data_IF_502348814664
#
_entry.id   IF_502348814664
#
_cell.length_a   1.000
_cell.length_b   1.000
_cell.length_c   1.000
_cell.angle_alpha   90.00
_cell.angle_beta   90.00
_cell.angle_gamma   90.00
#
_symmetry.space_group_name_H-M   'P 1'
#
loop_
_entity.id
_entity.type
_entity.pdbx_description
1 polymer ?
#
# COMPACT_ATOMS: atom_id res chain seq x y z
N UNK A 1 13.52 -39.84 -0.17
CA UNK A 1 13.34 -38.93 0.72
C UNK A 1 14.20 -37.91 0.03
N UNK A 2 13.89 -36.66 -0.50
CA UNK A 2 14.44 -35.51 -1.00
C UNK A 2 14.26 -34.40 -0.77
N UNK A 3 15.08 -33.72 0.08
CA UNK A 3 14.85 -32.60 0.54
C UNK A 3 14.97 -31.60 -0.30
N UNK A 4 13.66 -31.08 -0.72
CA UNK A 4 14.05 -29.64 -1.70
C UNK A 4 13.88 -28.25 -0.69
N UNK A 5 15.21 -28.05 -0.78
CA UNK A 5 15.39 -26.73 0.49
C UNK A 5 14.92 -25.72 -0.52
N UNK A 6 14.07 -24.64 0.04
CA UNK A 6 13.52 -23.16 -0.34
C UNK A 6 14.56 -22.48 -0.41
N UNK A 7 15.63 -22.28 -1.61
CA UNK A 7 16.12 -20.89 -2.11
C UNK A 7 15.01 -20.31 -1.31
N UNK A 8 14.79 -19.37 -0.39
CA UNK A 8 14.76 -18.35 0.00
C UNK A 8 15.62 -16.91 -0.59
N UNK A 9 15.30 -16.43 -1.70
CA UNK A 9 15.89 -15.51 -2.60
C UNK A 9 16.04 -14.32 -1.26
N UNK A 10 16.47 -14.27 -0.60
CA UNK A 10 16.89 -12.70 0.50
C UNK A 10 17.03 -11.81 -1.07
N UNK A 11 16.08 -10.53 -1.10
CA UNK A 11 16.31 -9.85 -1.62
C UNK A 11 16.87 -8.79 -0.66
N UNK A 12 18.22 -9.27 -0.94
CA UNK A 12 19.27 -8.48 0.06
C UNK A 12 18.71 -6.41 0.28
N UNK A 13 18.19 -6.19 1.24
CA UNK A 13 17.70 -4.78 1.50
C UNK A 13 18.41 -3.40 0.64
N UNK A 14 18.02 -3.38 -0.65
CA UNK A 14 18.96 -2.64 -1.54
C UNK A 14 18.49 -1.00 -0.99
N UNK A 15 18.76 -0.41 -0.78
CA UNK A 15 18.67 1.32 -0.55
C UNK A 15 18.92 1.49 1.08
N UNK A 16 19.29 0.62 1.99
CA UNK A 16 20.29 1.34 3.08
C UNK A 16 20.72 2.65 2.45
N UNK A 17 20.57 3.81 1.78
CA UNK A 17 21.01 4.71 1.82
C UNK A 17 20.93 5.25 2.81
N UNK A 18 22.05 5.95 3.64
CA UNK A 18 22.45 6.87 4.44
C UNK A 18 21.71 8.15 4.17
N UNK A 19 20.60 8.20 3.65
CA UNK A 19 19.70 9.69 4.00
C UNK A 19 19.32 10.04 5.13
N UNK A 20 20.05 10.40 6.07
CA UNK A 20 19.95 10.32 7.61
C UNK A 20 19.97 12.06 7.70
N UNK A 21 18.92 12.63 7.01
CA UNK A 21 18.33 13.70 7.28
C UNK A 21 18.77 14.03 8.98
N UNK A 22 19.51 15.28 9.49
CA UNK A 22 19.39 15.42 11.39
C UNK A 22 19.04 14.40 12.06
N UNK A 23 18.93 13.20 12.38
CA UNK A 23 18.42 12.61 13.41
C UNK A 23 19.20 12.61 14.35
N UNK A 24 18.97 13.43 15.74
CA UNK A 24 19.95 13.42 16.93
C UNK A 24 19.05 12.10 16.91
N UNK A 25 20.38 11.18 18.02
CA UNK A 25 20.32 10.08 18.33
C UNK A 25 19.73 9.84 19.93
N UNK A 26 18.20 10.53 19.65
CA UNK A 26 16.99 10.19 20.58
C UNK A 26 16.52 8.66 20.32
N UNK A 27 15.72 8.04 21.43
CA UNK A 27 15.20 7.18 20.99
C UNK A 27 13.89 7.17 20.02
N UNK A 28 13.50 6.50 18.87
CA UNK A 28 12.83 7.21 17.75
C UNK A 28 11.48 7.13 18.32
N UNK A 29 10.73 8.09 18.13
CA UNK A 29 9.31 8.65 18.77
C UNK A 29 8.03 7.85 18.02
N UNK A 30 7.22 7.20 18.94
CA UNK A 30 6.31 6.42 17.65
C UNK A 30 4.95 7.31 17.41
N UNK A 31 5.10 7.59 16.60
CA UNK A 31 3.85 8.13 15.92
C UNK A 31 2.47 8.00 16.60
N UNK A 32 1.60 8.75 16.58
CA UNK A 32 0.15 8.72 17.30
C UNK A 32 0.38 8.60 18.76
N UNK A 33 1.73 8.75 19.18
CA UNK A 33 1.92 9.06 20.90
C UNK A 33 1.89 11.03 21.20
N UNK A 34 1.80 10.68 22.93
CA UNK A 34 1.96 12.36 23.23
C UNK A 34 3.46 12.66 22.58
N UNK A 35 4.40 12.04 22.41
CA UNK A 35 5.81 12.66 21.95
C UNK A 35 6.02 12.93 20.26
N UNK A 36 4.86 12.67 19.84
CA UNK A 36 4.56 12.78 18.24
C UNK A 36 3.91 14.16 17.81
N UNK A 37 4.46 15.28 18.18
CA UNK A 37 3.80 16.37 17.99
C UNK A 37 4.20 17.25 17.38
N UNK A 38 3.95 18.20 16.65
CA UNK A 38 4.49 19.52 16.23
C UNK A 38 4.82 20.26 17.31
N UNK A 39 6.34 20.57 17.47
CA UNK A 39 7.19 21.22 17.95
C UNK A 39 7.61 20.80 19.33
N UNK A 40 7.17 19.10 19.52
CA UNK A 40 7.87 18.09 20.46
C UNK A 40 9.08 17.63 19.81
N UNK A 41 8.85 17.55 18.41
CA UNK A 41 9.66 16.70 17.73
C UNK A 41 9.51 17.25 16.41
N UNK A 42 10.92 17.31 15.52
CA UNK A 42 10.78 17.53 13.94
C UNK A 42 9.69 16.65 13.06
N UNK A 43 8.91 17.17 12.31
CA UNK A 43 8.68 16.20 10.83
C UNK A 43 9.87 15.22 10.49
N UNK A 44 11.01 15.39 10.49
CA UNK A 44 11.75 14.63 10.00
C UNK A 44 12.22 13.13 10.98
N UNK A 45 12.02 13.91 12.15
CA UNK A 45 12.83 13.04 13.12
C UNK A 45 11.60 12.09 13.68
N UNK A 46 10.38 12.07 13.38
CA UNK A 46 8.90 11.43 13.59
C UNK A 46 7.80 11.90 12.42
N UNK A 47 7.08 10.88 12.30
CA UNK A 47 5.54 11.15 11.38
C UNK A 47 4.80 11.76 12.62
N UNK A 48 4.35 12.95 12.50
CA UNK A 48 3.80 13.91 13.35
C UNK A 48 2.27 14.18 12.33
N UNK A 49 2.02 14.18 11.07
CA UNK A 49 0.74 14.07 10.62
C UNK A 49 -0.29 13.21 10.75
N UNK A 50 0.71 11.81 9.72
CA UNK A 50 -0.06 10.95 9.18
C UNK A 50 0.15 9.70 10.17
N UNK A 51 0.19 9.71 11.31
CA UNK A 51 1.11 8.48 12.05
C UNK A 51 0.55 7.33 12.51
N UNK A 52 -0.78 7.15 11.33
CA UNK A 52 -1.66 5.63 11.16
C UNK A 52 -0.78 5.33 9.89
N UNK A 53 0.10 4.58 9.91
CA UNK A 53 0.08 4.22 8.59
C UNK A 53 -0.37 2.91 8.09
N UNK A 54 -0.95 2.98 6.08
CA UNK A 54 -1.37 1.60 6.43
C UNK A 54 -0.34 1.33 4.58
N UNK A 55 0.16 -0.19 4.50
CA UNK A 55 0.46 -0.49 3.80
C UNK A 55 -1.00 -1.59 2.98
N UNK A 56 -1.23 -0.90 1.64
CA UNK A 56 -2.38 -1.65 1.33
C UNK A 56 -1.65 -2.54 -0.22
N UNK A 57 -2.88 -3.36 -0.16
CA UNK A 57 -2.42 -4.63 -1.44
C UNK A 57 -3.23 -4.76 -1.98
N UNK A 58 -3.38 -4.94 -3.47
CA UNK A 58 -4.52 -5.59 -4.21
C UNK A 58 -4.49 -6.89 -4.76
N UNK A 59 -5.42 -7.66 -4.72
CA UNK A 59 -6.05 -8.88 -5.61
C UNK A 59 -6.33 -8.79 -6.64
N UNK A 60 -5.60 -8.15 -7.88
CA UNK A 60 -6.38 -8.37 -9.02
C UNK A 60 -6.45 -9.75 -9.53
N UNK A 61 -7.42 -10.33 -10.81
CA UNK A 61 -7.45 -10.62 -11.45
C UNK A 61 -6.75 -10.99 -12.84
N UNK A 62 -6.86 -9.75 -13.36
CA UNK A 62 -5.96 -9.37 -14.79
C UNK A 62 -6.18 -7.83 -14.78
N UNK A 63 -5.19 -7.02 -15.58
CA UNK A 63 -4.93 -5.65 -15.73
C UNK A 63 -5.88 -4.78 -16.11
N UNK A 64 -6.53 -5.69 -17.44
CA UNK A 64 -6.90 -4.69 -18.83
C UNK A 64 -5.64 -4.48 -19.62
N UNK A 65 -4.44 -4.31 -19.38
CA UNK A 65 -3.76 -4.01 -20.84
C UNK A 65 -2.72 -5.14 -20.75
N UNK A 66 -3.24 -6.17 -20.92
CA UNK A 66 -2.42 -7.68 -21.22
C UNK A 66 -1.84 -7.19 -22.45
N UNK A 67 -2.65 -6.73 -23.31
CA UNK A 67 -1.97 -6.62 -24.59
C UNK A 67 -0.69 -5.58 -24.89
N UNK A 68 -0.62 -4.77 -23.53
CA UNK A 68 0.27 -4.01 -23.59
C UNK A 68 1.62 -4.29 -22.78
N UNK A 69 1.48 -6.09 -22.23
CA UNK A 69 2.14 -6.20 -21.72
C UNK A 69 2.42 -6.21 -19.78
N UNK A 70 0.99 -5.05 -19.65
CA UNK A 70 1.32 -5.07 -18.01
C UNK A 70 0.25 -6.47 -17.44
N UNK A 71 1.25 -6.85 -16.80
CA UNK A 71 1.20 -8.49 -16.18
C UNK A 71 1.36 -8.50 -14.53
N UNK A 72 0.68 -9.43 -14.23
CA UNK A 72 0.75 -9.25 -12.68
C UNK A 72 1.65 -10.65 -12.40
N UNK A 73 1.85 -10.29 -10.95
CA UNK A 73 3.36 -11.54 -10.61
C UNK A 73 2.59 -12.83 -10.35
N UNK A 74 3.33 -13.90 -10.61
CA UNK A 74 2.16 -15.44 -10.21
C UNK A 74 2.39 -15.20 -8.60
N UNK A 75 2.01 -16.20 -8.02
CA UNK A 75 1.66 -15.96 -6.65
C UNK A 75 2.24 -15.22 -5.65
N UNK A 76 1.47 -13.62 -6.02
CA UNK A 76 1.92 -12.61 -5.14
C UNK A 76 0.64 -11.55 -5.51
N UNK A 77 0.41 -10.69 -4.29
CA UNK A 77 -0.62 -9.77 -4.10
C UNK A 77 0.17 -8.84 -4.61
N UNK A 78 -0.42 -7.72 -5.32
CA UNK A 78 0.90 -6.07 -5.93
C UNK A 78 0.16 -5.42 -4.62
N UNK A 79 1.21 -4.17 -4.90
CA UNK A 79 1.02 -2.93 -3.88
C UNK A 79 0.22 -2.01 -4.44
N UNK A 80 -0.86 -1.24 -3.09
CA UNK A 80 -1.51 -0.58 -4.13
C UNK A 80 -1.01 0.69 -3.37
N UNK A 81 -0.71 1.04 -2.25
CA UNK A 81 0.07 2.09 -1.57
C UNK A 81 0.78 1.87 -0.38
N UNK A 82 1.07 3.22 0.26
CA UNK A 82 1.28 3.44 1.29
C UNK A 82 0.67 4.91 2.30
N UNK A 83 0.04 4.70 2.66
CA UNK A 83 -1.13 5.55 3.66
C UNK A 83 -0.99 6.28 4.49
N UNK A 84 -1.24 7.63 4.58
CA UNK A 84 -0.99 8.58 6.07
C UNK A 84 -2.52 8.87 6.14
N UNK A 85 -2.81 7.80 7.23
CA UNK A 85 -4.10 8.17 8.05
C UNK A 85 -3.96 8.77 9.61
N UNK A 86 -4.80 10.21 9.78
CA UNK A 86 -5.07 10.48 10.68
C UNK A 86 -4.83 9.30 12.01
N UNK A 87 -4.49 9.77 13.31
CA UNK A 87 -4.62 8.60 14.69
C UNK A 87 -5.72 8.74 15.24
N UNK A 88 -7.24 9.55 14.24
CA UNK A 88 -8.21 8.90 14.88
C UNK A 88 -9.20 8.69 13.60
N UNK A 89 -8.48 7.76 12.54
CA UNK A 89 -8.71 7.37 11.40
C UNK A 89 -9.28 7.92 10.19
N UNK A 90 -9.34 9.03 10.73
CA UNK A 90 -9.86 10.65 9.29
C UNK A 90 -8.48 10.40 8.86
N UNK A 91 -8.36 10.77 7.26
CA UNK A 91 -7.59 11.08 6.45
C UNK A 91 -7.43 11.98 5.34
N UNK A 92 -6.74 12.53 4.83
CA UNK A 92 -6.27 13.63 4.32
C UNK A 92 -5.79 13.53 2.75
N UNK A 93 -6.05 14.12 1.86
CA UNK A 93 -5.21 13.95 0.42
C UNK A 93 -4.72 15.04 -0.50
N UNK A 94 -3.70 15.17 -1.07
CA UNK A 94 -3.31 15.95 -1.95
C UNK A 94 -3.29 17.34 -1.30
N UNK A 95 -1.52 16.65 0.01
CA UNK A 95 -1.57 17.55 1.45
C UNK A 95 -0.29 19.00 0.39
N UNK A 96 0.21 18.62 -0.78
CA UNK A 96 1.79 19.52 -1.58
C UNK A 96 0.94 19.49 -3.12
N UNK A 97 0.54 20.47 -3.64
CA UNK A 97 0.03 20.53 -4.94
C UNK A 97 1.09 20.79 -5.58
N UNK A 98 2.21 21.74 -5.05
CA UNK A 98 3.48 21.98 -5.59
C UNK A 98 3.98 20.76 -6.35
N UNK A 99 4.30 19.07 -5.42
CA UNK A 99 4.90 17.92 -5.61
C UNK A 99 3.53 16.79 -6.16
N UNK A 100 2.70 17.75 -6.91
CA UNK A 100 1.67 16.78 -7.18
C UNK A 100 2.03 16.22 -8.90
N UNK A 101 1.63 14.95 -9.33
CA UNK A 101 2.46 14.33 -10.60
C UNK A 101 0.67 13.86 -10.87
N UNK A 102 -0.33 13.42 -10.46
CA UNK A 102 -1.38 12.86 -10.79
C UNK A 102 -2.10 13.54 -12.47
N UNK A 103 -2.10 12.50 -12.95
CA UNK A 103 -3.26 13.44 -14.38
C UNK A 103 -4.37 13.54 -14.24
N UNK A 104 -5.01 12.44 -13.47
CA UNK A 104 -5.79 12.29 -13.06
C UNK A 104 -7.10 12.41 -12.02
N UNK A 105 -6.77 13.26 -10.82
CA UNK A 105 -6.88 13.54 -9.31
C UNK A 105 -8.46 12.93 -8.95
N UNK A 106 -8.51 12.16 -8.21
CA UNK A 106 -9.77 11.99 -8.10
C UNK A 106 -9.59 10.97 -6.54
N UNK A 107 -10.85 11.89 -5.57
CA UNK A 107 -11.72 12.89 -5.84
C UNK A 107 -10.32 13.82 -6.08
N UNK A 108 -10.95 14.83 -7.32
CA UNK A 108 -10.05 16.42 -7.18
C UNK A 108 -10.15 17.43 -6.53
N UNK A 109 -10.48 17.26 -5.44
CA UNK A 109 -9.89 18.14 -4.05
C UNK A 109 -9.38 17.48 -2.95
N UNK A 110 -8.58 18.57 -1.81
CA UNK A 110 -7.90 18.17 -1.15
C UNK A 110 -8.40 17.80 -0.08
N UNK A 111 -10.23 17.58 0.02
CA UNK A 111 -10.76 17.36 0.99
C UNK A 111 -11.95 15.85 0.77
N UNK A 112 -11.70 15.74 -0.72
CA UNK A 112 -12.63 14.58 -1.02
C UNK A 112 -14.24 15.65 -1.39
N UNK A 113 -13.99 16.65 -0.86
CA UNK A 113 -15.61 17.46 -0.86
C UNK A 113 -15.71 18.89 -1.84
N UNK A 114 -16.37 19.24 -2.05
CA UNK A 114 -16.35 20.54 -2.84
C UNK A 114 -16.05 21.60 -2.19
N UNK A 115 -15.76 21.87 -0.49
CA UNK A 115 -15.29 22.71 0.11
C UNK A 115 -13.73 22.17 -0.41
N UNK A 116 -13.17 21.44 -0.64
CA UNK A 116 -11.70 21.11 -0.74
C UNK A 116 -11.07 22.11 -2.16
N UNK A 117 -9.89 22.66 -1.83
CA UNK A 117 -8.64 23.19 -2.23
C UNK A 117 -9.16 21.81 -4.41
N UNK A 118 -9.49 22.95 -5.41
CA UNK A 118 -9.48 21.99 -6.42
C UNK A 118 -8.03 21.55 -6.48
N UNK A 119 -7.79 20.04 -7.17
CA UNK A 119 -6.37 19.80 -8.06
C UNK A 119 -6.66 19.41 -9.35
N UNK A 120 -5.54 20.45 -9.72
CA UNK A 120 -5.71 20.31 -11.32
C UNK A 120 -4.61 18.77 -11.71
N UNK A 121 -5.26 18.45 -12.91
CA UNK A 121 -4.73 17.54 -13.28
C UNK A 121 -3.54 18.12 -13.87
N UNK A 122 -2.49 17.14 -13.68
CA UNK A 122 -0.79 16.82 -14.21
C UNK A 122 -0.66 16.92 -15.61
N UNK A 123 -0.17 17.21 -16.35
CA UNK A 123 0.46 16.92 -17.70
C UNK A 123 1.85 17.53 -17.99
N UNK A 124 2.72 17.24 -17.09
CA UNK A 124 4.41 17.17 -17.38
C UNK A 124 4.53 15.48 -17.59
N UNK A 125 5.69 15.51 -16.78
CA UNK A 125 6.64 13.82 -17.73
C UNK A 125 6.08 12.99 -16.37
N UNK A 126 5.68 11.81 -16.35
CA UNK A 126 5.38 10.73 -15.82
C UNK A 126 6.77 10.14 -14.69
N UNK A 127 6.23 10.32 -13.64
CA UNK A 127 7.15 9.75 -12.29
C UNK A 127 8.25 8.88 -12.31
N UNK A 128 7.93 7.96 -13.30
CA UNK A 128 8.95 6.91 -14.24
C UNK A 128 10.32 7.93 -14.71
N UNK A 129 9.59 8.85 -15.17
CA UNK A 129 10.56 9.58 -16.07
C UNK A 129 12.28 10.01 -15.16
N UNK A 130 11.22 10.96 -13.96
CA UNK A 130 12.22 11.63 -12.85
C UNK A 130 13.17 10.40 -12.13
N UNK A 131 11.94 9.12 -11.83
CA UNK A 131 12.85 8.10 -11.25
C UNK A 131 14.34 7.50 -11.81
N UNK A 132 13.88 6.95 -13.29
CA UNK A 132 14.66 6.89 -14.39
C UNK A 132 16.62 7.96 -14.42
N UNK A 133 15.92 8.96 -14.29
CA UNK A 133 17.08 10.06 -14.05
C UNK A 133 17.87 10.26 -13.02
N UNK A 134 17.56 9.15 -12.26
CA UNK A 134 18.20 9.30 -10.71
C UNK A 134 18.93 7.80 -10.55
N UNK A 135 19.65 7.90 -11.49
CA UNK A 135 20.56 6.67 -12.37
C UNK A 135 20.04 5.19 -12.23
N UNK A 136 20.88 4.40 -11.44
CA UNK A 136 20.84 2.80 -10.83
C UNK A 136 20.20 2.18 -10.18
N UNK A 137 19.80 3.31 -9.24
CA UNK A 137 18.66 2.83 -7.64
C UNK A 137 17.42 3.35 -8.47
N UNK A 138 16.95 4.46 -8.88
CA UNK A 138 15.81 4.29 -9.93
C UNK A 138 15.32 3.58 -10.82
N UNK A 139 16.03 3.13 -11.44
CA UNK A 139 16.06 2.70 -12.56
C UNK A 139 15.59 0.88 -11.90
N UNK A 140 16.11 0.51 -10.67
CA UNK A 140 16.31 -0.98 -10.25
C UNK A 140 14.90 -0.85 -9.48
N UNK A 141 14.92 0.39 -8.77
CA UNK A 141 13.04 0.53 -8.29
C UNK A 141 12.15 0.29 -9.27
N UNK A 142 12.38 1.11 -10.37
CA UNK A 142 11.45 0.98 -11.51
C UNK A 142 10.89 -0.59 -11.72
N UNK A 143 12.09 -1.74 -11.86
CA UNK A 143 11.98 -2.66 -12.33
C UNK A 143 11.00 -3.49 -11.28
N UNK A 144 11.60 -3.35 -9.91
CA UNK A 144 10.64 -4.04 -8.78
C UNK A 144 9.01 -3.65 -9.29
N UNK A 145 8.96 -1.68 -9.04
CA UNK A 145 7.41 -1.11 -9.73
C UNK A 145 6.71 -1.91 -10.62
N UNK A 146 7.28 -1.90 -11.52
CA UNK A 146 6.64 -3.06 -12.86
C UNK A 146 6.32 -4.10 -12.44
N UNK A 147 7.11 -4.86 -11.48
CA UNK A 147 6.39 -6.15 -11.51
C UNK A 147 5.75 -5.82 -10.21
N UNK A 148 5.55 -5.54 -8.96
CA UNK A 148 5.17 -6.01 -7.93
C UNK A 148 3.93 -4.79 -7.57
N UNK A 149 4.06 -3.52 -8.48
CA UNK A 149 3.37 -2.06 -8.62
C UNK A 149 2.08 -1.89 -9.55
N UNK A 150 1.40 -3.14 -9.55
CA UNK A 150 0.87 -3.19 -11.21
C UNK A 150 -0.73 -2.76 -10.82
N UNK A 151 -1.09 -1.55 -12.01
CA UNK A 151 -2.49 -1.09 -11.94
C UNK A 151 -3.50 -1.87 -12.77
N UNK A 152 -5.06 -1.59 -12.38
CA UNK A 152 -6.18 -2.31 -13.17
C UNK A 152 -6.69 -1.13 -14.14
N UNK A 153 -7.00 -1.74 -15.17
CA UNK A 153 -7.84 -0.81 -16.29
C UNK A 153 -6.77 0.86 -16.87
N UNK A 154 -5.96 0.81 -16.00
CA UNK A 154 -4.55 2.29 -16.45
C UNK A 154 -3.30 1.51 -16.53
N UNK A 155 -3.02 2.25 -17.25
CA UNK A 155 -1.25 2.36 -16.91
C UNK A 155 -0.35 2.40 -15.30
N UNK A 156 0.60 1.58 -15.62
CA UNK A 156 1.24 1.85 -14.05
C UNK A 156 1.68 3.61 -13.25
N UNK A 157 2.08 4.33 -14.51
CA UNK A 157 2.96 5.58 -14.23
C UNK A 157 1.65 6.11 -13.74
N UNK A 158 -0.06 5.98 -13.53
CA UNK A 158 -0.91 6.66 -13.43
C UNK A 158 -0.83 6.77 -12.24
N UNK A 159 -0.91 4.99 -11.56
CA UNK A 159 -1.41 4.76 -10.44
C UNK A 159 -0.08 5.61 -9.73
N UNK A 160 1.06 5.01 -9.74
CA UNK A 160 1.79 5.53 -9.36
C UNK A 160 2.28 7.11 -9.15
N UNK A 161 1.75 8.31 -10.24
CA UNK A 161 1.78 9.38 -9.54
C UNK A 161 -0.05 9.30 -8.94
N UNK A 162 -0.60 9.17 -9.26
CA UNK A 162 -2.10 9.44 -7.57
C UNK A 162 -1.05 8.90 -6.81
N UNK A 163 -0.90 7.79 -6.11
CA UNK A 163 -0.27 7.37 -5.12
C UNK A 163 0.84 8.51 -4.40
N UNK A 164 1.59 9.01 -5.01
CA UNK A 164 2.34 9.83 -4.73
C UNK A 164 1.91 11.52 -4.34
N UNK A 165 1.03 11.72 -5.12
CA UNK A 165 0.34 12.72 -5.07
C UNK A 165 -0.49 13.00 -4.06
N UNK A 166 -1.39 12.02 -3.73
CA UNK A 166 -2.21 11.67 -2.92
C UNK A 166 -2.17 11.82 -1.99
N UNK A 167 -0.92 10.47 -1.53
CA UNK A 167 -0.59 10.05 -0.09
C UNK A 167 0.66 10.44 0.18
N UNK A 168 1.87 10.57 -0.50
CA UNK A 168 2.68 10.75 -0.04
C UNK A 168 2.82 11.92 0.61
N UNK A 169 2.18 13.13 -0.18
CA UNK A 169 2.53 14.50 0.07
C UNK A 169 1.97 14.45 1.57
N UNK A 170 1.02 14.08 2.17
CA UNK A 170 0.25 14.15 3.40
C UNK A 170 1.24 13.62 4.45
N UNK A 171 2.89 13.33 4.16
CA UNK A 171 3.32 12.54 4.80
C UNK A 171 4.53 13.69 5.23
N UNK A 172 4.56 13.49 6.59
CA UNK A 172 5.90 15.05 7.46
C UNK A 172 7.25 14.39 6.83
N UNK A 173 7.21 13.02 7.31
CA UNK A 173 8.79 13.19 7.00
C UNK A 173 9.33 12.47 5.46
N UNK A 174 8.41 12.31 4.65
CA UNK A 174 8.55 12.76 3.30
C UNK A 174 8.60 14.26 2.78
N UNK A 175 8.65 15.10 3.23
CA UNK A 175 8.95 16.32 2.70
C UNK A 175 10.31 17.13 2.33
N UNK A 176 10.36 17.82 1.40
CA UNK A 176 11.89 17.67 0.58
C UNK A 176 12.52 18.28 1.88
N UNK A 177 12.47 19.29 2.85
CA UNK A 177 12.81 20.03 3.89
C UNK A 177 13.91 19.51 5.00
N UNK A 178 13.36 17.43 5.06
CA UNK A 178 13.62 16.45 5.21
C UNK A 178 15.55 15.90 5.16
N UNK A 179 15.26 16.16 3.59
CA UNK A 179 16.65 16.07 3.13
C UNK A 179 17.78 17.42 2.71
N UNK A 180 19.18 17.08 3.26
CA UNK A 180 19.58 17.50 2.87
C UNK A 180 19.75 18.19 1.95
N UNK A 181 21.14 19.30 1.44
CA UNK A 181 20.73 20.25 0.03
C UNK A 181 21.82 19.28 -0.65
N UNK A 182 22.53 18.30 -0.20
CA UNK A 182 23.71 17.96 -0.99
C UNK A 182 22.78 15.96 -0.88
N UNK A 183 21.61 15.58 -0.66
CA UNK A 183 20.76 14.71 -1.02
C UNK A 183 20.00 15.23 -2.12
N UNK A 184 19.81 16.51 -2.15
CA UNK A 184 18.70 17.29 -2.57
C UNK A 184 18.94 17.04 -4.33
N UNK A 185 18.82 15.95 -5.21
CA UNK A 185 18.19 15.94 -6.67
C UNK A 185 16.85 16.62 -6.44
N UNK A 186 16.48 17.03 -7.43
CA UNK A 186 15.15 17.28 -8.24
C UNK A 186 14.48 16.34 -8.02
N UNK A 187 13.28 15.68 -6.99
CA UNK A 187 12.76 14.44 -7.27
C UNK A 187 13.25 13.23 -6.13
N UNK A 188 14.46 13.08 -5.64
CA UNK A 188 14.88 12.26 -4.44
C UNK A 188 13.60 11.81 -3.42
N UNK A 189 12.60 13.09 -3.78
CA UNK A 189 11.19 12.51 -2.26
C UNK A 189 10.84 11.15 -3.09
N UNK A 190 10.53 11.29 -4.41
CA UNK A 190 9.64 10.07 -5.36
C UNK A 190 10.28 8.60 -4.75
N UNK A 191 12.00 8.86 -5.37
CA UNK A 191 12.73 7.71 -4.88
C UNK A 191 12.49 7.30 -3.05
N UNK A 192 12.40 8.14 -2.73
CA UNK A 192 12.11 7.67 -1.26
C UNK A 192 11.10 6.88 -0.51
N UNK A 193 10.33 7.74 -1.18
CA UNK A 193 8.57 7.12 -0.94
C UNK A 193 8.45 5.98 -1.46
N UNK A 194 9.02 6.03 -2.83
CA UNK A 194 8.55 4.73 -3.40
C UNK A 194 9.14 3.65 -2.78
N UNK A 195 10.23 3.69 -2.59
CA UNK A 195 11.73 2.47 -1.90
C UNK A 195 10.88 2.28 -0.43
N UNK A 196 10.36 3.20 0.44
CA UNK A 196 9.62 2.71 1.31
C UNK A 196 8.28 1.93 1.15
N UNK A 197 7.29 2.51 0.68
CA UNK A 197 5.95 1.51 0.19
C UNK A 197 6.65 0.33 -0.26
N UNK A 198 7.94 0.14 -0.80
CA UNK A 198 8.30 -1.24 -1.47
C UNK A 198 8.63 -1.59 -0.57
N UNK A 199 9.37 -1.32 0.90
CA UNK A 199 10.14 -1.78 1.95
C UNK A 199 9.08 -2.14 2.87
N UNK A 200 7.92 -1.66 2.67
CA UNK A 200 6.63 -2.19 3.53
C UNK A 200 6.26 -3.47 3.26
N UNK A 201 5.85 -3.27 1.76
CA UNK A 201 5.48 -4.04 0.46
C UNK A 201 5.81 -5.89 0.88
N UNK A 202 7.16 -5.38 0.69
CA UNK A 202 8.12 -6.97 0.67
C UNK A 202 8.08 -7.67 2.10
N UNK A 203 7.91 -7.21 2.65
CA UNK A 203 7.49 -7.87 4.30
C UNK A 203 6.32 -8.61 4.45
N UNK A 204 5.36 -8.36 3.93
CA UNK A 204 4.26 -8.56 3.68
C UNK A 204 3.60 -9.72 2.58
N UNK A 205 4.22 -10.98 2.43
CA UNK A 205 3.89 -11.45 1.19
C UNK A 205 2.63 -12.25 1.59
N UNK A 206 1.38 -11.77 1.24
CA UNK A 206 0.07 -11.92 2.21
C UNK A 206 -0.15 -13.49 1.02
N UNK A 207 -0.32 -13.50 -0.27
CA UNK A 207 -0.51 -14.81 -0.59
C UNK A 207 0.21 -16.01 -0.14
N UNK A 208 1.38 -16.17 0.31
CA UNK A 208 2.77 -17.53 0.77
C UNK A 208 1.63 -17.55 2.29
N UNK A 209 0.98 -15.92 3.19
CA UNK A 209 0.63 -16.30 4.57
C UNK A 209 -0.94 -16.68 4.00
N UNK A 210 -1.39 -16.98 3.13
CA UNK A 210 -3.05 -17.23 3.29
C UNK A 210 -2.42 -18.90 3.14
N UNK A 211 -1.71 -18.92 1.68
CA UNK A 211 -1.11 -20.34 1.07
C UNK A 211 -0.72 -21.14 2.16
N UNK A 212 -0.38 -20.82 3.20
CA UNK A 212 -0.11 -22.07 4.63
C UNK A 212 -0.68 -22.10 5.27
N UNK A 213 -2.47 -21.50 5.66
CA UNK A 213 -3.65 -21.96 5.98
C UNK A 213 -4.27 -23.18 4.95
N UNK A 214 -3.99 -23.03 3.47
CA UNK A 214 -4.25 -23.59 2.68
C UNK A 214 -5.16 -22.52 1.53
N UNK A 215 -5.47 -21.41 2.21
CA UNK A 215 -6.24 -20.42 1.24
C UNK A 215 -5.45 -20.27 0.38
N UNK A 216 -6.05 -20.57 -1.08
CA UNK A 216 -5.40 -20.22 -2.35
C UNK A 216 -6.33 -19.92 -3.20
N UNK A 217 -6.18 -19.17 -4.62
CA UNK A 217 -6.66 -18.39 -5.61
C UNK A 217 -7.50 -20.17 -6.12
N UNK A 218 -9.08 -19.59 -5.90
CA UNK A 218 -9.78 -20.74 -6.32
C UNK A 218 -11.10 -20.16 -7.05
N UNK A 219 -11.73 -21.13 -8.29
CA UNK A 219 -12.76 -20.48 -8.54
C UNK A 219 -14.03 -21.48 -8.55
N UNK A 220 -13.46 -22.56 -7.67
CA UNK A 220 -15.09 -23.44 -6.97
C UNK A 220 -15.03 -23.27 -5.18
N UNK A 221 -13.78 -22.41 -5.16
CA UNK A 221 -14.07 -22.44 -3.05
C UNK A 221 -14.08 -21.13 -2.87
N UNK A 222 -15.15 -20.89 -2.16
CA UNK A 222 -15.29 -19.55 -0.93
C UNK A 222 -14.35 -20.20 0.23
N UNK A 223 -14.10 -18.71 0.84
CA UNK A 223 -13.37 -18.97 2.35
C UNK A 223 -14.57 -18.15 3.29
N UNK A 224 -14.10 -18.43 4.47
CA UNK A 224 -14.74 -17.51 5.71
C UNK A 224 -13.67 -16.10 5.93
N UNK A 225 -14.62 -15.15 6.15
CA UNK A 225 -13.64 -13.73 6.74
C UNK A 225 -12.67 -14.24 7.33
N UNK A 226 -13.21 -14.48 8.75
CA UNK A 226 -12.43 -14.95 9.73
C UNK A 226 -11.04 -16.24 10.26
N UNK A 227 -11.27 -16.84 8.93
CA UNK A 227 -9.91 -17.73 8.69
C UNK A 227 -9.35 -16.72 7.41
N UNK A 228 -9.50 -15.73 6.90
CA UNK A 228 -8.60 -14.80 5.87
C UNK A 228 -8.09 -14.09 7.20
N UNK A 229 -8.77 -13.62 8.27
CA UNK A 229 -7.99 -12.34 8.99
C UNK A 229 -7.24 -13.06 9.76
N UNK A 230 -7.76 -14.12 10.46
CA UNK A 230 -6.93 -15.07 11.34
C UNK A 230 -5.28 -15.42 10.96
N UNK A 231 -5.37 -16.12 9.48
CA UNK A 231 -4.08 -16.64 8.71
C UNK A 231 -3.34 -15.23 8.60
N UNK A 232 -3.78 -14.12 8.09
CA UNK A 232 -3.39 -12.80 8.30
C UNK A 232 -2.43 -12.10 9.53
N UNK A 233 -3.16 -11.95 10.65
CA UNK A 233 -2.89 -11.92 11.90
C UNK A 233 -2.14 -12.43 12.53
N UNK A 234 -1.91 -13.46 12.28
CA UNK A 234 -0.97 -14.64 13.38
C UNK A 234 0.00 -14.60 12.50
N UNK A 235 0.64 -13.75 11.57
CA UNK A 235 1.69 -13.33 11.21
C UNK A 235 2.01 -12.20 11.13
N UNK A 236 1.12 -11.11 10.55
CA UNK A 236 1.41 -9.62 11.03
C UNK A 236 1.41 -9.21 12.15
N UNK A 237 0.74 -9.87 13.19
CA UNK A 237 0.85 -9.57 14.28
C UNK A 237 -0.45 -8.67 15.26
N UNK A 238 -1.17 -8.43 14.12
CA UNK A 238 -2.74 -7.40 14.03
C UNK A 238 -3.20 -7.45 13.33
N UNK A 239 -5.24 -7.64 13.02
CA UNK A 239 -5.81 -8.02 12.07
C UNK A 239 -6.14 -6.53 11.16
N UNK A 240 -5.89 -7.47 9.53
CA UNK A 240 -5.26 -6.18 8.91
C UNK A 240 -6.87 -6.09 8.46
N UNK A 241 -7.08 -5.04 7.44
CA UNK A 241 -8.65 -4.74 7.38
C UNK A 241 -8.62 -5.58 5.55
N UNK A 242 -9.91 -6.30 5.62
CA UNK A 242 -9.97 -7.42 4.43
C UNK A 242 -10.71 -6.77 3.58
N UNK A 243 -10.55 -6.08 2.47
CA UNK A 243 -11.52 -5.39 1.04
C UNK A 243 -12.20 -6.37 0.28
N UNK A 244 -13.34 -6.21 0.13
CA UNK A 244 -14.06 -7.30 -0.93
C UNK A 244 -14.96 -6.14 -1.93
N UNK A 245 -15.11 -6.65 -2.90
CA UNK A 245 -15.75 -5.90 -3.82
C UNK A 245 -16.96 -6.93 -4.14
N UNK A 246 -17.29 -6.19 -5.98
CA UNK A 246 -18.67 -7.48 -6.41
C UNK A 246 -19.65 -7.05 -5.95
N UNK A 247 -20.94 -8.47 -6.15
CA UNK A 247 -21.99 -8.02 -5.55
C UNK A 247 -22.29 -7.94 -4.47
N UNK A 248 -23.10 -8.01 -3.42
CA UNK A 248 -23.08 -7.80 -2.17
C UNK A 248 -24.21 -9.17 -1.47
N UNK A 249 -23.66 -9.71 -0.67
CA UNK A 249 -24.42 -10.81 -0.46
C UNK A 249 -25.68 -11.67 -0.54
N UNK A 250 -26.36 -10.65 -0.05
CA UNK A 250 -28.00 -10.48 0.06
C UNK A 250 -28.32 -10.19 -1.60
N UNK A 251 -27.27 -9.70 -2.60
CA UNK A 251 -28.13 -9.84 -4.03
C UNK A 251 -28.06 -10.98 -4.43
N UNK A 252 -26.69 -12.27 -4.09
CA UNK A 252 -26.46 -13.50 -4.72
C UNK A 252 -27.74 -14.40 -4.36
N UNK A 253 -27.87 -14.92 -5.43
CA UNK A 253 -28.84 -16.50 -5.33
C UNK A 253 -28.48 -17.45 -4.01
N UNK A 254 -27.17 -17.72 -3.50
CA UNK A 254 -26.82 -18.04 -2.18
C UNK A 254 -27.62 -16.91 -0.30
N UNK A 255 -27.77 -15.59 -1.13
CA UNK A 255 -27.62 -14.82 -0.05
C UNK A 255 -29.32 -14.69 0.03
N UNK A 256 -29.99 -14.62 -1.01
CA UNK A 256 -31.05 -14.33 -1.05
C UNK A 256 -31.69 -14.22 0.57
N UNK A 257 -32.25 -13.24 0.75
CA UNK A 257 -33.27 -13.18 2.20
C UNK A 257 -31.88 -12.84 3.02
N UNK A 258 -30.81 -12.89 3.24
CA UNK A 258 -30.10 -12.28 4.32
C UNK A 258 -30.01 -11.05 4.52
N UNK A 259 -29.42 -10.67 5.73
CA UNK A 259 -29.20 -9.30 6.04
C UNK A 259 -27.85 -9.10 6.21
N UNK A 260 -27.09 -9.87 5.55
CA UNK A 260 -25.90 -9.41 5.01
C UNK A 260 -25.63 -8.41 4.02
N UNK A 261 -25.12 -7.86 3.87
CA UNK A 261 -24.91 -7.08 2.73
C UNK A 261 -22.86 -6.60 2.50
N UNK A 262 -22.29 -7.61 2.87
CA UNK A 262 -21.11 -7.36 2.70
C UNK A 262 -20.43 -7.89 1.31
N UNK A 263 -19.63 -7.36 0.93
CA UNK A 263 -19.28 -7.57 -0.93
C UNK A 263 -18.46 -9.32 -0.59
N UNK A 264 -18.86 -9.89 -1.83
CA UNK A 264 -17.74 -11.16 -2.19
C UNK A 264 -16.63 -11.85 -2.85
N UNK A 265 -16.22 -10.44 -2.94
CA UNK A 265 -15.14 -10.96 -3.75
C UNK A 265 -13.66 -9.98 -3.13
N UNK A 266 -13.07 -11.15 -2.36
CA UNK A 266 -11.79 -10.41 -1.86
C UNK A 266 -10.47 -9.67 -3.19
N UNK A 267 -10.71 -8.17 -2.55
CA UNK A 267 -9.70 -7.11 -3.84
C UNK A 267 -8.68 -6.76 -2.83
N UNK A 268 -8.74 -6.61 -1.65
CA UNK A 268 -7.83 -6.05 -0.85
C UNK A 268 -7.29 -6.20 0.63
N UNK A 269 -6.10 -5.98 1.18
CA UNK A 269 -5.60 -6.44 2.65
C UNK A 269 -4.91 -5.10 2.38
N UNK A 270 -5.36 -4.78 4.17
CA UNK A 270 -4.78 -3.39 4.53
C UNK A 270 -3.79 -3.46 5.94
N UNK A 271 -2.14 -3.16 5.61
CA UNK A 271 -1.87 -3.48 6.98
C UNK A 271 -1.40 -2.07 7.64
N UNK A 272 -2.33 -2.11 9.09
CA UNK A 272 -1.99 -1.00 9.83
C UNK A 272 -0.66 -0.79 10.38
N UNK A 273 -0.41 0.45 11.00
CA UNK A 273 1.30 0.37 11.54
C UNK A 273 0.84 2.19 12.85
N UNK A 274 1.80 2.15 13.60
CA UNK A 274 2.16 3.14 14.31
C UNK A 274 3.91 2.63 13.80
N UNK A 275 4.52 3.91 13.67
CA UNK A 275 6.10 4.50 13.21
C UNK A 275 7.09 4.54 14.14
N UNK A 276 8.41 4.26 14.32
CA UNK A 276 8.93 4.45 15.20
C UNK A 276 9.82 5.73 14.50
N UNK A 277 9.97 6.49 14.29
CA UNK A 277 10.67 7.85 14.06
C UNK A 277 10.44 8.10 12.56
N UNK A 278 11.11 8.43 11.48
CA UNK A 278 10.76 8.73 10.38
C UNK A 278 9.91 7.57 9.26
N UNK A 279 8.76 7.36 8.69
CA UNK A 279 8.23 6.55 7.85
C UNK A 279 9.34 5.66 7.31
N UNK A 280 10.29 6.40 5.85
CA UNK A 280 11.25 5.51 5.56
C UNK A 280 12.23 4.69 6.35
N UNK A 281 12.07 4.81 7.73
CA UNK A 281 12.93 3.85 8.74
C UNK A 281 12.54 2.76 8.55
N UNK A 282 11.88 2.07 8.67
CA UNK A 282 10.85 0.73 8.11
C UNK A 282 10.25 0.36 8.83
N UNK A 283 10.28 1.37 10.20
CA UNK A 283 10.20 0.68 11.79
C UNK A 283 8.86 0.77 12.19
N UNK A 284 7.94 -0.13 11.74
CA UNK A 284 6.62 -0.24 11.64
C UNK A 284 6.72 -0.86 13.23
N UNK A 285 5.35 -0.72 14.06
CA UNK A 285 4.82 -1.65 15.04
C UNK A 285 3.37 -2.10 14.45
N UNK A 286 2.87 -2.95 14.48
CA UNK A 286 1.61 -3.52 13.71
C UNK A 286 0.42 -3.18 14.91
N UNK A 287 -0.87 -2.44 14.31
CA UNK A 287 -1.84 -2.62 14.99
C UNK A 287 -3.26 -3.20 14.56
N UNK A 288 -4.29 -3.12 15.61
CA UNK A 288 -5.46 -3.83 14.17
C UNK A 288 -6.14 -2.51 13.53
N UNK A 289 -6.78 -3.29 12.18
CA UNK A 289 -7.04 -1.89 11.64
C UNK A 289 -8.51 -1.47 12.46
N UNK A 290 -9.43 -1.57 13.24
CA UNK A 290 -10.15 -1.00 14.05
C UNK A 290 -9.34 -0.15 15.57
N UNK A 291 -7.94 -0.22 15.17
CA UNK A 291 -7.46 0.51 16.73
C UNK A 291 -8.35 1.92 16.61
N UNK A 292 -8.97 2.63 15.48
CA UNK A 292 -9.35 3.87 15.86
C UNK A 292 -10.99 3.70 15.90
N UNK A 293 -11.52 2.67 15.79
CA UNK A 293 -12.99 1.97 15.56
C UNK A 293 -14.15 2.08 14.52
N UNK A 294 -13.06 2.06 13.19
CA UNK A 294 -13.02 1.99 11.94
C UNK A 294 -13.75 -0.06 11.89
N UNK A 295 -14.16 -0.39 10.62
CA UNK A 295 -14.49 -1.53 10.03
C UNK A 295 -13.41 -2.03 10.06
N UNK A 296 -13.32 -3.86 10.26
CA UNK A 296 -12.27 -4.59 9.76
C UNK A 296 -12.24 -4.96 8.51
N UNK A 297 -13.62 -4.88 7.73
CA UNK A 297 -13.86 -5.41 6.66
C UNK A 297 -15.08 -4.97 6.14
N UNK A 298 -15.45 -4.83 4.48
CA UNK A 298 -15.96 -4.59 3.71
C UNK A 298 -16.73 -5.97 2.94
N UNK A 299 -15.86 -7.32 3.66
CA UNK A 299 -16.57 -8.34 2.62
C UNK A 299 -17.95 -9.05 3.77
N UNK A 300 -18.73 -9.58 3.45
CA UNK A 300 -20.08 -11.01 3.52
C UNK A 300 -18.69 -11.72 5.04
N UNK A 301 -19.94 -11.50 5.66
CA UNK A 301 -19.54 -12.65 6.95
C UNK A 301 -20.10 -14.05 7.15
N UNK A 302 -20.87 -13.78 6.42
CA UNK A 302 -21.62 -15.32 6.02
C UNK A 302 -20.24 -16.52 5.58
N UNK A 303 -20.82 -17.85 5.97
CA UNK A 303 -19.39 -19.15 5.95
C UNK A 303 -19.41 -19.16 5.11
N UNK A 304 -17.89 -19.46 4.37
CA UNK A 304 -17.07 -19.98 2.93
C UNK A 304 -18.01 -19.19 1.93
N UNK A 305 -18.28 -17.24 1.99
CA UNK A 305 -18.53 -16.63 1.20
C UNK A 305 -17.95 -15.32 0.24
N UNK A 306 -16.40 -15.57 0.97
CA UNK A 306 -15.68 -14.94 0.41
C UNK A 306 -14.47 -15.47 -0.87
N UNK A 307 -15.11 -14.87 -1.93
CA UNK A 307 -14.23 -15.30 -3.46
C UNK A 307 -12.97 -14.91 -3.18
N UNK A 308 -11.59 -15.52 -3.46
CA UNK A 308 -10.68 -15.26 -3.92
C UNK A 308 -10.02 -16.31 -4.96
N UNK A 309 -10.72 -15.24 -6.03
CA UNK A 309 -10.43 -15.65 -7.38
C UNK A 309 -8.95 -16.22 -8.09
N UNK A 310 -8.78 -17.06 -8.68
CA UNK A 310 -7.69 -17.59 -9.33
C UNK A 310 -7.49 -16.67 -10.73
N UNK A 311 -6.37 -15.68 -11.27
CA UNK A 311 -6.52 -15.09 -11.88
C UNK A 311 -6.70 -15.62 -13.32
N UNK A 312 -6.78 -14.62 -14.14
CA UNK A 312 -7.29 -14.75 -15.48
C UNK A 312 -6.51 -15.53 -16.60
N UNK A 313 -6.80 -16.38 -17.22
CA UNK A 313 -5.46 -16.78 -18.16
C UNK A 313 -4.78 -15.93 -19.22
N UNK A 314 -3.64 -15.52 -19.06
CA UNK A 314 -2.70 -14.86 -20.15
C UNK A 314 -2.68 -13.74 -19.07
N UNK A 315 -3.41 -13.36 -17.98
CA UNK A 315 -2.80 -11.77 -17.28
C UNK A 315 -1.91 -12.55 -16.24
N UNK A 316 -1.14 -13.34 -15.81
CA UNK A 316 0.36 -13.52 -15.49
C UNK A 316 1.51 -13.29 -15.84
N UNK A 317 2.84 -12.83 -15.67
CA UNK A 317 4.45 -12.78 -15.73
C UNK A 317 4.57 -14.17 -15.91
N UNK A 318 4.84 -15.17 -17.00
CA UNK A 318 5.27 -16.31 -17.36
C UNK A 318 6.53 -15.83 -16.35
N UNK A 319 6.82 -17.31 -15.45
CA UNK A 319 8.41 -17.03 -14.82
C UNK A 319 9.69 -17.43 -15.89
#
# INVERSE_FOLDING_TARGET
MTRFGLLSLAVASLVQTGLAGKCHPSKPVLSCSAGAQPGLVTSCEAETFGGLVLSTQFWDTYTGLESEGQLLPEKSFTLHGLWPDFCNGSWTQYCDLNRQYDPHPSPNTTTGTPAGTPVPPYSGPTVDTFLAALGRPGRTLLAWMNKLWVAHGQPNTELWAHEFSKHATCFSTFAPSCFSSEDLNQHTDLLVYFSAAADYFNRLPTYDWLAAQSITPSNTTGYTLADIQSALAARHGATPYIGCSGPRYNETAAGQGSLDNGRTVLTEVWYYYHVYGPVQAGKGKPVEADVNGGSTSSCVKADMAVWYYERTPGSERRA
#
